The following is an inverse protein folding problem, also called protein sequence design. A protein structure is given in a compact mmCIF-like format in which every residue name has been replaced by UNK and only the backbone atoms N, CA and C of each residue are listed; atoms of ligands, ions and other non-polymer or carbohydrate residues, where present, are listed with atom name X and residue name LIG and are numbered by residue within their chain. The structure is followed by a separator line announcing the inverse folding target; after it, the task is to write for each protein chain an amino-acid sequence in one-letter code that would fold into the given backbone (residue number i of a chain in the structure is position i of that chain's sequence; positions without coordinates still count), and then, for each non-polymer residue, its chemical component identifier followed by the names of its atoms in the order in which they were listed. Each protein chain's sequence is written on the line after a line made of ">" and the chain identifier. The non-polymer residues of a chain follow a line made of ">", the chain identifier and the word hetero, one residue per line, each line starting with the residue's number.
data_IF_097455694205
#
_entry.id   IF_097455694205
#
_cell.length_a   1.000
_cell.length_b   1.000
_cell.length_c   1.000
_cell.angle_alpha   90.00
_cell.angle_beta   90.00
_cell.angle_gamma   90.00
#
_symmetry.space_group_name_H-M   'P 1'
#
loop_
_entity.id
_entity.type
_entity.pdbx_description
1 polymer ?
#
# COMPACT_ATOMS: atom_id res chain seq x y z
N UNK A 1 24.56 3.61 -2.93
CA UNK A 1 23.06 3.72 -1.88
C UNK A 1 21.99 3.46 -2.80
N UNK A 2 21.29 2.75 -2.11
CA UNK A 2 20.19 1.98 -3.30
C UNK A 2 19.26 3.32 -3.22
N UNK A 3 19.05 4.06 -3.85
CA UNK A 3 17.91 5.15 -3.82
C UNK A 3 16.37 4.15 -3.86
N UNK A 4 15.31 3.75 -2.45
CA UNK A 4 14.41 3.43 -2.35
C UNK A 4 13.50 3.96 -3.33
N UNK A 5 13.23 3.37 -4.39
CA UNK A 5 11.93 4.04 -5.41
C UNK A 5 10.90 4.47 -4.09
N UNK A 6 10.51 5.46 -4.18
CA UNK A 6 8.62 5.44 -3.18
C UNK A 6 8.11 4.86 -4.20
N UNK A 7 6.78 3.82 -3.78
CA UNK A 7 6.14 3.11 -4.15
C UNK A 7 4.70 4.10 -4.41
N UNK A 8 4.03 4.34 -5.94
CA UNK A 8 3.32 5.04 -6.48
C UNK A 8 1.82 4.33 -5.90
N UNK A 9 0.65 5.45 -5.99
CA UNK A 9 -0.59 4.72 -5.68
C UNK A 9 -1.05 3.36 -6.03
N UNK A 10 -0.76 3.67 -7.94
CA UNK A 10 -0.87 2.24 -8.23
C UNK A 10 -0.35 1.22 -7.99
N UNK A 11 1.09 1.20 -7.55
CA UNK A 11 2.39 0.20 -7.17
C UNK A 11 1.86 -0.05 -5.77
N UNK A 12 0.70 0.57 -4.99
CA UNK A 12 0.29 -0.26 -3.83
C UNK A 12 -0.55 -1.15 -4.75
N UNK A 13 -1.87 -0.32 -4.93
CA UNK A 13 -2.55 -1.33 -5.25
C UNK A 13 -2.30 -2.71 -6.43
N UNK A 14 -1.32 -2.64 -7.18
CA UNK A 14 -0.89 -3.88 -8.29
C UNK A 14 -0.21 -4.75 -6.75
N UNK A 15 0.50 -3.92 -5.45
CA UNK A 15 0.93 -4.90 -4.37
C UNK A 15 -0.26 -5.95 -3.37
N UNK A 16 -1.45 -5.09 -3.51
CA UNK A 16 -2.31 -5.54 -2.93
C UNK A 16 -3.42 -6.35 -2.99
N UNK A 17 -3.32 -6.29 -4.35
CA UNK A 17 -4.26 -7.47 -5.04
C UNK A 17 -3.50 -8.25 -5.31
N UNK A 18 -1.89 -8.53 -5.43
CA UNK A 18 -1.09 -9.99 -5.71
C UNK A 18 -0.85 -10.22 -4.32
N UNK A 19 -1.19 -9.57 -2.68
CA UNK A 19 -1.42 -10.11 -1.83
C UNK A 19 -2.74 -10.80 -1.48
N UNK A 20 -3.83 -10.30 -1.75
CA UNK A 20 -5.18 -10.91 -1.79
C UNK A 20 -5.17 -12.13 -2.32
N UNK A 21 -4.41 -12.57 -3.81
CA UNK A 21 -4.31 -13.80 -4.24
C UNK A 21 -3.54 -15.23 -3.88
N UNK A 22 -2.19 -13.95 -3.18
CA UNK A 22 -1.36 -15.25 -2.46
C UNK A 22 -2.95 -15.41 -1.03
N UNK A 23 -3.11 -14.64 -0.43
CA UNK A 23 -4.21 -15.18 0.62
C UNK A 23 -5.49 -16.54 0.13
N UNK A 24 -5.76 -15.98 -0.96
CA UNK A 24 -6.61 -16.68 -1.35
C UNK A 24 -6.07 -18.30 -1.94
N UNK A 25 -4.96 -18.24 -2.19
CA UNK A 25 -4.38 -19.33 -2.19
C UNK A 25 -4.63 -20.79 -1.35
N UNK A 26 -5.08 -22.02 -1.57
CA UNK A 26 -5.42 -23.69 -0.92
C UNK A 26 -4.18 -23.91 0.11
N UNK A 27 -2.90 -23.12 -0.22
CA UNK A 27 -1.99 -24.12 0.08
C UNK A 27 -1.27 -22.88 0.98
N UNK A 28 -2.05 -21.55 1.72
CA UNK A 28 -1.42 -21.08 2.00
C UNK A 28 -1.72 -21.32 3.73
N UNK A 29 -0.12 -21.07 4.59
CA UNK A 29 -0.46 -21.41 6.12
C UNK A 29 -1.19 -20.01 6.91
N UNK A 30 -1.64 -20.46 8.09
CA UNK A 30 -2.20 -19.36 9.24
C UNK A 30 -1.06 -18.35 9.30
N UNK A 31 0.34 -19.00 9.64
CA UNK A 31 1.35 -17.83 10.06
C UNK A 31 1.84 -17.29 8.63
N UNK A 32 1.69 -17.78 7.36
CA UNK A 32 2.10 -16.75 6.18
C UNK A 32 0.54 -15.90 6.11
N UNK A 33 -0.57 -16.31 5.83
CA UNK A 33 -1.78 -15.23 5.69
C UNK A 33 -1.82 -14.11 7.01
N UNK A 34 -1.34 -14.44 8.30
CA UNK A 34 -0.66 -13.49 9.44
C UNK A 34 -0.05 -12.95 8.91
N UNK A 35 1.53 -13.02 7.64
CA UNK A 35 2.33 -12.17 7.47
C UNK A 35 1.98 -11.03 6.28
N UNK A 36 1.49 -11.92 5.35
CA UNK A 36 0.34 -11.13 4.01
C UNK A 36 -0.35 -10.42 4.61
N UNK A 37 -1.45 -10.40 5.71
CA UNK A 37 -2.23 -9.39 6.29
C UNK A 37 -1.56 -8.33 7.26
N UNK A 38 -0.38 -8.57 7.62
CA UNK A 38 0.25 -7.66 8.14
C UNK A 38 1.10 -6.52 7.03
N UNK A 39 1.57 -7.51 5.91
CA UNK A 39 2.01 -6.47 4.86
C UNK A 39 1.02 -5.57 4.56
N UNK A 40 0.16 -6.18 4.02
CA UNK A 40 -1.53 -5.57 3.34
C UNK A 40 -1.69 -4.28 4.46
N UNK A 41 -1.65 -4.29 5.74
CA UNK A 41 -1.49 -3.09 6.24
C UNK A 41 -0.88 -2.32 6.55
N UNK A 42 0.14 -2.28 6.01
CA UNK A 42 1.47 -1.43 6.26
C UNK A 42 1.06 -0.54 4.74
N UNK A 43 0.89 -1.47 3.88
CA UNK A 43 0.21 -1.06 2.26
C UNK A 43 -0.37 0.22 1.96
N UNK A 44 -1.86 -0.53 2.70
CA UNK A 44 -2.83 0.52 3.32
C UNK A 44 -2.48 1.70 3.75
N UNK A 45 -1.56 1.68 4.98
CA UNK A 45 -1.33 2.78 5.63
C UNK A 45 -0.14 4.12 4.93
N UNK A 46 0.39 3.52 3.98
CA UNK A 46 1.37 4.02 3.06
C UNK A 46 0.43 4.59 2.10
N UNK A 47 -0.67 3.67 1.38
CA UNK A 47 -2.06 4.40 0.43
C UNK A 47 -2.34 5.92 1.01
N UNK A 48 -2.90 5.61 2.18
CA UNK A 48 -3.14 6.72 3.38
C UNK A 48 -2.46 7.99 3.20
N UNK A 49 -1.21 7.75 3.56
CA UNK A 49 -0.23 8.85 3.79
C UNK A 49 -0.16 9.74 2.78
N UNK A 50 0.23 8.69 1.54
CA UNK A 50 0.07 9.62 0.29
C UNK A 50 -1.47 10.41 -0.13
N UNK A 51 -2.54 9.86 -0.16
CA UNK A 51 -3.87 10.19 -0.35
C UNK A 51 -3.48 11.78 0.45
N UNK A 52 -3.33 12.23 1.78
CA UNK A 52 -3.53 12.61 2.26
C UNK A 52 -2.24 13.75 2.08
N UNK A 53 -1.23 13.34 1.51
CA UNK A 53 -0.25 14.51 0.61
C UNK A 53 -0.60 14.99 -0.35
N UNK A 54 -1.32 14.40 -1.10
CA UNK A 54 -1.79 15.20 -2.27
C UNK A 54 -3.15 16.08 -1.74
N UNK A 55 -4.14 15.44 -1.14
CA UNK A 55 -4.90 16.69 -0.55
C UNK A 55 -4.50 17.61 0.19
N UNK A 56 -3.59 17.47 1.09
CA UNK A 56 -2.97 19.02 1.25
C UNK A 56 -2.27 19.50 0.47
N UNK A 57 -1.63 19.02 -1.05
CA UNK A 57 -0.93 20.23 -2.03
C UNK A 57 -2.29 20.86 -2.62
N UNK A 58 -3.21 20.04 -3.03
CA UNK A 58 -4.71 20.54 -3.09
C UNK A 58 -4.86 21.70 -2.58
N UNK A 59 -5.35 21.69 -1.41
CA UNK A 59 -5.85 22.50 -0.51
C UNK A 59 -5.07 23.76 -0.23
N UNK A 60 -3.41 23.32 -0.11
CA UNK A 60 -2.42 24.77 -1.26
C UNK A 60 -2.60 25.79 -1.69
N UNK A 61 -2.92 24.71 -3.15
CA UNK A 61 -3.33 25.37 -4.15
C UNK A 61 -4.63 25.80 -4.41
N UNK A 62 -5.41 25.51 -3.65
CA UNK A 62 -7.00 26.18 -3.74
C UNK A 62 -6.88 27.70 -2.85
N UNK A 63 -6.18 27.77 -1.84
CA UNK A 63 -6.08 28.81 -0.90
C UNK A 63 -5.09 29.81 -1.51
N UNK A 64 -4.41 30.09 -2.97
CA UNK A 64 -3.73 30.76 -3.65
C UNK A 64 -4.49 32.06 -4.53
#
# INVERSE_FOLDING_TARGET
>A
MANKKELSIEDIYDKLDGLIEQMDSDDISLEDSFKLYNEGLLLVKECNEKIEKVEKDIEVLENE
#
